data_IF_407847486748
#
_entry.id   IF_407847486748
#
_cell.length_a   1.000
_cell.length_b   1.000
_cell.length_c   1.000
_cell.angle_alpha   90.00
_cell.angle_beta   90.00
_cell.angle_gamma   90.00
#
_symmetry.space_group_name_H-M   'P 1'
#
loop_
_entity.id
_entity.type
_entity.pdbx_description
1 polymer ?
#
# COMPACT_ATOMS: atom_id res chain seq x y z
N UNK A 1 -7.58 -9.45 -28.44
CA UNK A 1 -8.90 -9.58 -26.91
C UNK A 1 -10.21 -10.70 -27.12
N UNK A 2 -11.06 -10.30 -25.89
CA UNK A 2 -12.31 -10.38 -26.05
C UNK A 2 -13.31 -8.96 -25.87
N UNK A 3 -14.15 -9.21 -27.05
CA UNK A 3 -15.29 -8.21 -27.14
C UNK A 3 -16.56 -8.39 -26.78
N UNK A 4 -17.49 -7.71 -26.15
CA UNK A 4 -18.62 -7.98 -25.47
C UNK A 4 -19.37 -7.05 -25.94
N UNK A 5 -20.76 -6.76 -27.06
CA UNK A 5 -21.10 -5.52 -27.47
C UNK A 5 -22.89 -5.89 -27.04
N UNK A 6 -23.26 -5.41 -25.81
CA UNK A 6 -24.60 -5.45 -25.74
C UNK A 6 -25.45 -4.46 -26.50
N UNK A 7 -27.00 -4.98 -27.29
CA UNK A 7 -27.81 -4.05 -28.05
C UNK A 7 -29.17 -4.91 -27.62
N UNK A 8 -29.71 -4.65 -28.41
CA UNK A 8 -31.37 -4.88 -29.08
C UNK A 8 -31.32 -6.34 -29.43
N UNK A 9 -32.42 -7.19 -29.28
CA UNK A 9 -32.26 -8.49 -29.87
C UNK A 9 -32.53 -8.36 -31.19
N UNK A 10 -33.37 -7.48 -32.06
CA UNK A 10 -33.30 -7.48 -33.07
C UNK A 10 -32.41 -6.53 -34.40
N UNK A 11 -31.63 -6.43 -33.36
CA UNK A 11 -30.32 -5.20 -34.03
C UNK A 11 -29.04 -6.65 -34.40
N UNK A 12 -28.47 -6.10 -35.37
CA UNK A 12 -26.99 -6.49 -35.62
C UNK A 12 -26.01 -5.63 -34.97
N UNK A 13 -24.47 -6.04 -34.83
CA UNK A 13 -23.72 -5.86 -34.40
C UNK A 13 -22.38 -5.81 -35.59
N UNK A 14 -21.72 -5.48 -35.82
CA UNK A 14 -20.35 -5.42 -36.97
C UNK A 14 -19.22 -4.52 -36.25
N UNK A 15 -17.95 -5.12 -35.76
CA UNK A 15 -17.20 -5.18 -35.32
C UNK A 15 -15.95 -4.43 -36.09
N UNK A 16 -14.99 -3.64 -35.82
CA UNK A 16 -14.25 -2.93 -36.91
C UNK A 16 -13.00 -2.40 -36.01
N UNK A 17 -11.90 -3.02 -36.15
CA UNK A 17 -10.53 -2.67 -35.74
C UNK A 17 -9.39 -1.77 -36.97
N UNK A 18 -9.11 -0.28 -36.16
CA UNK A 18 -8.38 0.52 -37.24
C UNK A 18 -9.60 0.79 -38.97
N UNK A 19 -10.95 1.07 -38.32
CA UNK A 19 -11.78 1.02 -39.53
C UNK A 19 -11.82 -0.30 -40.37
N UNK A 20 -11.05 -1.56 -40.07
CA UNK A 20 -11.35 -2.87 -41.21
C UNK A 20 -11.89 -3.90 -40.09
N UNK A 21 -13.50 -4.18 -40.82
CA UNK A 21 -14.07 -5.28 -40.37
C UNK A 21 -13.30 -6.50 -39.41
N UNK A 22 -14.02 -7.17 -38.47
CA UNK A 22 -13.05 -8.29 -37.86
C UNK A 22 -13.39 -9.60 -38.52
N UNK A 23 -12.56 -10.49 -38.46
CA UNK A 23 -12.70 -11.47 -39.11
C UNK A 23 -13.97 -12.55 -38.42
N UNK A 24 -14.76 -13.19 -39.54
CA UNK A 24 -15.94 -13.54 -38.96
C UNK A 24 -15.61 -14.93 -38.09
N UNK A 25 -14.59 -15.60 -37.57
CA UNK A 25 -13.82 -16.62 -37.28
C UNK A 25 -13.46 -15.86 -35.72
N UNK A 26 -13.23 -14.79 -35.75
CA UNK A 26 -13.28 -14.12 -34.78
C UNK A 26 -14.57 -13.89 -33.29
N UNK A 27 -15.93 -14.05 -34.42
CA UNK A 27 -17.64 -14.03 -34.06
C UNK A 27 -17.66 -15.02 -33.37
N UNK A 28 -17.96 -14.86 -32.13
CA UNK A 28 -18.64 -16.30 -31.83
C UNK A 28 -20.00 -16.62 -31.53
N UNK A 29 -20.88 -15.51 -31.93
CA UNK A 29 -22.58 -15.64 -31.85
C UNK A 29 -22.65 -14.37 -31.26
N UNK A 30 -24.19 -14.62 -30.75
CA UNK A 30 -25.27 -13.47 -30.11
C UNK A 30 -26.14 -14.42 -29.38
N UNK A 31 -25.73 -14.21 -28.15
CA UNK A 31 -26.78 -14.83 -26.85
C UNK A 31 -27.52 -13.63 -26.65
N UNK A 32 -29.03 -13.77 -26.58
CA UNK A 32 -29.84 -13.23 -25.63
C UNK A 32 -29.94 -12.86 -24.42
N UNK A 33 -30.55 -12.24 -23.50
CA UNK A 33 -30.74 -12.30 -22.09
C UNK A 33 -31.68 -13.19 -21.88
N UNK A 34 -31.72 -13.64 -20.23
CA UNK A 34 -33.17 -14.54 -20.20
C UNK A 34 -34.24 -14.21 -20.22
N UNK A 35 -34.39 -12.32 -20.03
CA UNK A 35 -35.67 -11.89 -20.09
C UNK A 35 -36.11 -11.28 -21.91
N UNK A 36 -35.27 -11.55 -22.31
CA UNK A 36 -35.54 -11.11 -24.32
C UNK A 36 -35.36 -10.09 -24.35
N UNK A 37 -34.96 -8.95 -23.70
CA UNK A 37 -35.17 -7.53 -23.91
C UNK A 37 -33.59 -7.13 -24.20
N UNK A 38 -32.42 -7.75 -24.64
CA UNK A 38 -31.09 -7.27 -25.06
C UNK A 38 -30.33 -8.84 -25.75
N UNK A 39 -29.92 -8.46 -26.53
CA UNK A 39 -28.85 -9.15 -26.87
C UNK A 39 -26.91 -8.86 -26.43
N UNK A 40 -26.37 -9.82 -26.51
CA UNK A 40 -24.77 -9.60 -26.33
C UNK A 40 -24.23 -10.23 -27.52
N UNK A 41 -23.33 -9.68 -28.24
CA UNK A 41 -22.60 -10.39 -29.63
C UNK A 41 -21.46 -10.20 -29.25
N UNK A 42 -20.61 -11.46 -29.09
CA UNK A 42 -19.38 -12.23 -28.46
C UNK A 42 -18.44 -12.07 -29.51
N UNK A 43 -16.87 -11.64 -29.69
CA UNK A 43 -15.91 -12.08 -30.18
C UNK A 43 -14.51 -12.34 -29.48
N UNK A 44 -13.90 -13.52 -29.78
CA UNK A 44 -12.96 -13.88 -28.98
C UNK A 44 -11.48 -13.79 -30.08
N UNK A 45 -10.29 -13.47 -29.72
CA UNK A 45 -9.32 -13.66 -30.44
C UNK A 45 -8.88 -12.29 -31.58
N UNK A 46 -9.65 -10.97 -31.03
CA UNK A 46 -9.35 -10.09 -31.83
C UNK A 46 -8.16 -9.54 -31.59
N UNK A 47 -7.23 -9.42 -32.58
CA UNK A 47 -6.05 -9.05 -32.93
C UNK A 47 -5.82 -7.57 -32.87
N UNK A 48 -5.34 -6.86 -32.07
CA UNK A 48 -4.89 -5.61 -31.68
C UNK A 48 -3.50 -5.39 -32.11
N UNK A 49 -2.88 -4.28 -32.73
CA UNK A 49 -1.96 -4.02 -33.06
C UNK A 49 -1.27 -3.48 -31.55
N UNK A 50 0.06 -3.30 -32.32
CA UNK A 50 1.19 -2.76 -30.97
C UNK A 50 1.10 -1.06 -31.22
N UNK A 51 0.12 -0.55 -31.72
CA UNK A 51 -0.33 1.02 -31.36
C UNK A 51 -1.65 0.69 -30.60
N UNK A 52 -1.98 2.04 -30.09
CA UNK A 52 -3.06 2.28 -29.89
C UNK A 52 -4.33 2.36 -31.05
N UNK A 53 -5.04 1.24 -31.25
CA UNK A 53 -6.20 0.81 -32.05
C UNK A 53 -7.58 1.25 -31.85
N UNK A 54 -8.09 1.83 -32.58
CA UNK A 54 -9.42 2.05 -32.37
C UNK A 54 -10.53 0.54 -32.82
N UNK A 55 -11.23 0.74 -31.65
CA UNK A 55 -12.00 -0.26 -32.04
C UNK A 55 -13.84 0.33 -31.94
N UNK A 56 -14.24 0.08 -33.37
CA UNK A 56 -15.58 1.24 -33.55
C UNK A 56 -16.73 -0.44 -33.84
N UNK A 57 -17.85 -0.35 -33.18
CA UNK A 57 -19.16 -1.13 -32.78
C UNK A 57 -20.06 -0.86 -33.57
N UNK A 58 -20.70 -0.61 -34.98
CA UNK A 58 -21.94 -0.21 -35.88
C UNK A 58 -23.01 -1.56 -35.22
N UNK A 59 -23.85 -0.56 -34.56
CA UNK A 59 -25.12 -1.60 -34.09
C UNK A 59 -26.13 -0.86 -35.07
N UNK A 60 -26.66 -1.48 -36.25
CA UNK A 60 -27.93 -1.50 -36.81
C UNK A 60 -28.97 -2.38 -36.73
N UNK A 61 -30.34 -1.66 -36.62
CA UNK A 61 -31.83 -1.94 -36.88
C UNK A 61 -32.04 -3.09 -37.65
N UNK A 62 -32.90 -3.63 -37.74
CA UNK A 62 -33.49 -5.06 -38.23
C UNK A 62 -33.86 -4.51 -39.80
N UNK A 63 -33.88 -3.41 -40.04
CA UNK A 63 -34.07 -2.11 -41.29
C UNK A 63 -32.49 -2.51 -42.00
N UNK A 64 -31.19 -2.38 -41.25
CA UNK A 64 -30.15 -2.61 -42.17
C UNK A 64 -29.74 -0.84 -41.66
N UNK A 65 -30.97 0.01 -40.98
CA UNK A 65 -30.09 1.60 -40.65
C UNK A 65 -29.73 1.51 -39.54
N UNK A 66 -27.92 2.27 -39.44
CA UNK A 66 -27.55 2.51 -38.63
C UNK A 66 -28.03 3.44 -37.34
N UNK A 67 -28.23 2.34 -35.91
CA UNK A 67 -28.84 2.87 -35.13
C UNK A 67 -27.66 3.61 -33.99
N UNK A 68 -26.51 3.33 -33.95
CA UNK A 68 -25.14 3.91 -33.00
C UNK A 68 -23.99 3.22 -33.82
N UNK A 69 -22.95 3.82 -33.60
CA UNK A 69 -21.75 3.86 -33.26
C UNK A 69 -21.37 4.47 -32.22
N UNK A 70 -20.19 2.74 -31.84
CA UNK A 70 -19.61 3.11 -30.63
C UNK A 70 -17.88 2.97 -30.63
N UNK A 71 -17.16 3.85 -30.62
CA UNK A 71 -15.83 4.23 -30.59
C UNK A 71 -14.78 4.15 -29.19
N UNK A 72 -14.32 3.05 -29.59
CA UNK A 72 -13.29 2.82 -28.19
C UNK A 72 -11.21 2.77 -29.10
N UNK A 73 -11.15 3.58 -28.31
CA UNK A 73 -9.06 3.38 -28.28
C UNK A 73 -9.07 2.41 -27.34
N UNK A 74 -8.20 2.05 -27.38
CA UNK A 74 -7.83 0.34 -26.74
C UNK A 74 -6.32 0.30 -27.28
N UNK A 75 -5.46 0.34 -26.26
CA UNK A 75 -3.70 0.15 -26.41
C UNK A 75 -3.57 -1.23 -25.96
N UNK A 76 -2.59 -1.88 -26.88
CA UNK A 76 -1.87 -3.25 -26.32
C UNK A 76 -0.69 -2.69 -24.94
N UNK A 77 -0.44 -3.38 -24.25
CA UNK A 77 0.14 -2.88 -23.15
C UNK A 77 1.51 -4.16 -23.21
N UNK A 78 2.35 -4.22 -23.30
CA UNK A 78 3.30 -5.21 -22.94
C UNK A 78 3.60 -5.24 -22.04
N UNK A 79 4.66 -6.25 -21.41
CA UNK A 79 5.17 -6.80 -20.29
C UNK A 79 5.68 -5.24 -20.07
N UNK A 80 6.14 -5.80 -18.30
CA UNK A 80 6.39 -4.17 -17.77
C UNK A 80 8.02 -4.21 -17.83
N UNK A 81 8.60 -3.25 -17.78
CA UNK A 81 9.86 -2.73 -18.70
C UNK A 81 10.25 -1.88 -17.73
N UNK A 82 9.67 -0.78 -17.55
CA UNK A 82 10.79 0.56 -16.61
C UNK A 82 9.52 0.25 -15.05
N UNK A 83 10.45 0.22 -14.24
CA UNK A 83 9.23 0.95 -13.18
C UNK A 83 10.32 2.55 -12.26
N UNK A 84 9.34 3.21 -12.10
CA UNK A 84 9.50 4.74 -11.59
C UNK A 84 8.50 5.04 -9.98
N UNK A 85 10.02 5.76 -9.30
CA UNK A 85 9.48 6.22 -7.82
C UNK A 85 8.79 6.95 -8.09
N UNK A 86 7.53 7.35 -7.07
CA UNK A 86 6.50 8.20 -7.14
C UNK A 86 6.15 9.08 -5.69
N UNK A 87 7.05 9.19 -5.61
CA UNK A 87 7.09 10.49 -3.90
C UNK A 87 6.04 11.02 -3.68
N UNK A 88 5.19 11.33 -4.82
CA UNK A 88 3.95 11.93 -4.03
C UNK A 88 2.97 11.44 -3.71
N UNK A 89 3.20 9.88 -3.93
CA UNK A 89 1.93 8.78 -3.70
C UNK A 89 2.51 7.97 -2.86
N UNK A 90 3.94 8.15 -2.07
CA UNK A 90 4.66 7.48 -0.88
C UNK A 90 4.58 8.18 0.53
N UNK A 91 4.27 7.34 1.20
CA UNK A 91 4.72 7.45 2.36
C UNK A 91 5.49 6.42 3.05
N UNK A 92 7.05 6.74 3.48
CA UNK A 92 8.02 6.14 3.96
C UNK A 92 8.25 6.55 5.01
N UNK A 93 7.90 6.35 6.25
CA UNK A 93 7.95 7.03 7.33
C UNK A 93 8.54 5.50 8.59
N UNK A 94 9.52 5.60 9.03
CA UNK A 94 9.57 5.06 10.14
C UNK A 94 9.25 4.99 11.92
N UNK A 95 8.03 5.09 11.99
CA UNK A 95 7.28 5.48 13.41
C UNK A 95 6.99 4.27 14.00
N UNK A 96 7.35 2.89 13.85
CA UNK A 96 7.43 1.74 14.31
C UNK A 96 6.09 0.99 14.55
N UNK A 97 4.98 1.83 13.72
CA UNK A 97 3.19 1.50 14.15
C UNK A 97 3.02 1.43 12.76
N UNK A 98 3.09 2.35 12.17
CA UNK A 98 2.44 2.37 10.64
C UNK A 98 3.67 1.70 9.50
N UNK A 99 2.61 0.67 8.37
CA UNK A 99 3.31 0.34 7.14
C UNK A 99 3.89 1.51 6.16
N UNK A 100 5.10 1.55 6.06
CA UNK A 100 5.41 2.23 5.05
C UNK A 100 5.46 1.82 3.76
N UNK A 101 5.06 2.38 2.82
CA UNK A 101 4.28 2.42 1.57
C UNK A 101 4.97 3.09 0.56
N UNK A 102 5.46 2.57 -0.29
CA UNK A 102 6.52 2.56 -1.60
C UNK A 102 5.84 2.66 -3.23
N UNK A 103 4.95 3.82 -3.28
CA UNK A 103 4.43 3.80 -4.85
C UNK A 103 5.39 3.61 -6.04
N UNK A 104 5.00 2.71 -6.79
CA UNK A 104 6.20 2.63 -8.19
C UNK A 104 4.85 2.69 -8.89
N UNK A 105 5.37 3.40 -10.27
CA UNK A 105 4.56 3.38 -11.51
C UNK A 105 5.46 2.40 -12.47
N UNK A 106 5.00 1.60 -12.89
CA UNK A 106 5.51 0.07 -14.03
C UNK A 106 4.99 0.98 -15.12
N UNK A 107 6.10 1.03 -15.84
CA UNK A 107 5.64 1.18 -17.85
C UNK A 107 6.11 -0.14 -18.64
N UNK A 108 5.32 0.02 -19.68
CA UNK A 108 5.97 -0.94 -20.64
C UNK A 108 7.19 -0.35 -21.69
N UNK A 109 7.75 -0.73 -22.66
CA UNK A 109 9.34 -0.03 -23.25
C UNK A 109 8.45 1.24 -24.25
N UNK A 110 7.17 1.09 -24.47
CA UNK A 110 6.81 2.13 -24.40
C UNK A 110 6.48 3.62 -24.09
N UNK A 111 6.16 3.33 -22.43
CA UNK A 111 5.61 4.20 -21.59
C UNK A 111 4.44 4.33 -21.27
N UNK A 112 3.56 3.25 -21.45
CA UNK A 112 2.32 2.86 -21.27
C UNK A 112 2.24 1.77 -20.16
N UNK A 113 1.67 3.29 -18.73
CA UNK A 113 0.86 2.29 -17.75
C UNK A 113 0.38 0.75 -17.70
N UNK A 114 1.46 -0.31 -17.28
CA UNK A 114 0.42 -1.41 -16.98
C UNK A 114 -0.75 -1.92 -16.40
N UNK A 115 -1.11 -2.78 -16.86
CA UNK A 115 -2.80 -2.92 -16.79
C UNK A 115 -2.96 -3.52 -15.40
N UNK A 116 -4.31 -3.18 -14.69
CA UNK A 116 -4.56 -4.06 -13.69
C UNK A 116 -4.10 -5.45 -13.69
N UNK A 117 -3.95 -5.86 -12.18
CA UNK A 117 -3.69 -7.45 -12.25
C UNK A 117 -2.41 -7.77 -13.05
N UNK A 118 -1.46 -7.70 -13.47
CA UNK A 118 -0.01 -7.80 -13.74
C UNK A 118 0.51 -7.63 -12.24
N UNK A 119 1.22 -8.92 -12.13
CA UNK A 119 1.92 -9.13 -10.90
C UNK A 119 3.44 -9.24 -11.59
N UNK A 120 4.58 -9.29 -10.60
CA UNK A 120 5.62 -9.51 -10.66
C UNK A 120 6.75 -9.44 -9.50
N UNK A 121 8.26 -9.95 -9.16
CA UNK A 121 8.37 -10.12 -8.02
C UNK A 121 9.61 -8.85 -7.65
N UNK A 122 9.83 -8.25 -6.78
CA UNK A 122 10.27 -7.23 -6.32
C UNK A 122 11.12 -8.01 -4.87
N UNK A 123 12.57 -7.43 -5.07
CA UNK A 123 13.21 -7.65 -3.47
C UNK A 123 13.64 -6.50 -2.90
N UNK A 124 13.30 -6.30 -1.54
CA UNK A 124 13.59 -5.34 -1.01
C UNK A 124 14.61 -5.61 0.11
N UNK A 125 15.71 -4.25 -0.13
CA UNK A 125 17.29 -4.70 0.64
C UNK A 125 16.86 -4.33 2.62
N UNK A 126 17.75 -5.22 3.26
CA UNK A 126 17.88 -5.33 4.47
C UNK A 126 18.38 -3.77 5.06
N UNK A 127 18.16 -2.93 6.30
CA UNK A 127 17.21 -3.95 6.79
C UNK A 127 15.38 -4.20 6.89
N UNK A 128 15.00 -3.87 5.80
CA UNK A 128 13.73 -3.80 5.67
C UNK A 128 12.99 -4.93 4.96
N UNK A 129 11.84 -5.26 5.30
CA UNK A 129 11.24 -6.52 4.75
C UNK A 129 9.58 -6.11 4.20
N UNK A 130 9.45 -6.86 3.13
CA UNK A 130 8.48 -6.50 2.41
C UNK A 130 7.18 -7.35 3.63
N UNK A 131 5.78 -6.60 3.65
CA UNK A 131 5.01 -7.11 4.77
C UNK A 131 4.04 -8.16 3.85
N UNK A 132 4.28 -8.32 3.16
CA UNK A 132 3.38 -9.27 2.36
C UNK A 132 4.28 -10.58 2.13
N UNK A 133 5.57 -10.45 2.54
CA UNK A 133 6.28 -12.06 2.55
C UNK A 133 6.70 -12.28 4.43
N UNK A 134 6.44 -11.27 4.86
CA UNK A 134 6.21 -11.87 6.37
C UNK A 134 5.07 -12.23 6.62
N UNK A 135 3.87 -11.97 5.96
CA UNK A 135 2.86 -12.40 6.02
C UNK A 135 2.62 -14.04 5.57
N UNK A 136 3.10 -14.04 4.39
CA UNK A 136 3.39 -15.24 3.57
C UNK A 136 4.10 -16.10 4.46
N UNK A 137 5.29 -15.77 5.12
CA UNK A 137 6.02 -16.51 5.97
C UNK A 137 5.79 -17.09 7.43
N UNK A 138 4.80 -16.21 7.88
CA UNK A 138 3.72 -16.94 9.34
C UNK A 138 2.67 -17.55 8.72
N UNK A 139 2.22 -17.14 7.73
CA UNK A 139 1.37 -18.60 7.08
C UNK A 139 1.74 -19.84 7.24
N UNK A 140 2.97 -19.82 6.27
CA UNK A 140 3.88 -20.96 6.16
C UNK A 140 4.41 -21.87 7.34
N UNK A 141 4.64 -20.75 8.57
CA UNK A 141 4.87 -21.17 9.97
C UNK A 141 4.39 -22.58 10.50
N UNK A 142 2.75 -21.81 9.83
CA UNK A 142 1.23 -22.53 9.98
C UNK A 142 1.14 -23.84 8.98
N UNK A 143 1.41 -23.57 7.74
CA UNK A 143 0.74 -24.64 6.83
C UNK A 143 2.20 -25.57 6.06
N UNK A 144 3.55 -25.41 6.56
CA UNK A 144 4.73 -26.38 6.14
C UNK A 144 4.59 -25.83 4.66
N UNK A 145 4.24 -25.53 4.12
CA UNK A 145 4.82 -25.44 2.22
C UNK A 145 4.65 -24.14 1.60
N UNK A 146 5.62 -24.14 0.49
CA UNK A 146 6.17 -23.11 -0.56
C UNK A 146 7.12 -21.88 -0.29
N UNK A 147 7.86 -21.36 -1.22
CA UNK A 147 8.68 -20.37 -1.58
C UNK A 147 7.96 -18.97 -1.28
N UNK A 148 8.87 -18.11 -0.09
CA UNK A 148 8.08 -16.63 -0.32
C UNK A 148 8.82 -15.56 -1.01
N UNK A 149 8.42 -14.82 -1.36
CA UNK A 149 8.99 -13.88 -2.63
C UNK A 149 8.03 -12.55 -2.40
N UNK A 150 8.80 -11.51 -2.21
CA UNK A 150 8.19 -10.25 -2.51
C UNK A 150 7.07 -9.92 -3.81
N UNK A 151 5.80 -9.97 -3.92
CA UNK A 151 5.61 -9.45 -5.21
C UNK A 151 4.95 -8.31 -5.65
N UNK A 152 4.99 -7.34 -5.83
CA UNK A 152 4.49 -6.51 -6.55
C UNK A 152 3.05 -6.53 -6.98
N UNK A 153 1.97 -6.11 -7.20
CA UNK A 153 0.50 -6.16 -8.47
C UNK A 153 -0.13 -4.84 -8.53
N UNK A 154 -0.37 -4.55 -9.48
CA UNK A 154 -0.88 -3.18 -10.21
C UNK A 154 -2.45 -3.59 -9.61
N UNK A 155 -3.07 -2.15 -9.18
CA UNK A 155 -4.48 -2.25 -9.33
C UNK A 155 -4.51 -1.01 -9.45
N UNK A 156 -5.79 -1.23 -10.74
CA UNK A 156 -6.05 0.18 -11.90
C UNK A 156 -5.54 0.66 -12.67
N UNK A 157 -5.70 1.39 -13.38
CA UNK A 157 -5.63 1.67 -14.79
C UNK A 157 -4.27 2.35 -14.90
N UNK A 158 -3.54 3.35 -13.96
CA UNK A 158 -2.56 3.78 -14.08
C UNK A 158 -1.30 3.42 -14.30
N UNK A 159 -0.99 2.00 -13.87
CA UNK A 159 0.27 1.59 -13.81
C UNK A 159 1.10 1.40 -12.38
N UNK A 160 0.45 1.74 -11.74
CA UNK A 160 0.72 1.95 -9.78
C UNK A 160 0.62 0.51 -9.30
N UNK A 161 2.51 -0.07 -8.24
CA UNK A 161 1.92 -0.88 -7.77
C UNK A 161 2.20 -0.50 -6.14
N UNK A 162 1.73 -0.72 -5.50
CA UNK A 162 2.32 -0.45 -3.72
C UNK A 162 2.81 -1.54 -3.49
N UNK A 163 4.18 -0.69 -3.11
CA UNK A 163 4.71 -2.36 -2.10
C UNK A 163 5.20 -2.09 -0.50
N UNK A 164 4.16 -2.10 0.28
CA UNK A 164 3.77 -2.21 1.37
C UNK A 164 5.63 -2.94 2.59
N UNK A 165 5.91 -2.05 3.01
CA UNK A 165 7.20 -2.44 4.22
C UNK A 165 6.32 -3.15 5.85
N UNK A 166 7.05 -3.84 6.10
CA UNK A 166 7.13 -3.97 7.56
C UNK A 166 7.27 -2.67 8.58
N UNK A 167 6.20 -2.77 9.90
CA UNK A 167 6.55 -1.41 10.71
C UNK A 167 8.18 -1.33 10.86
N UNK A 168 8.81 -0.35 10.85
CA UNK A 168 9.96 -0.09 11.50
C UNK A 168 10.58 1.03 12.04
N UNK A 169 11.41 1.04 12.81
CA UNK A 169 11.62 2.29 13.25
C UNK A 169 13.63 2.78 12.96
N UNK A 170 13.58 1.90 11.96
CA UNK A 170 15.09 2.12 11.60
C UNK A 170 14.71 3.24 9.69
N UNK A 171 15.29 4.33 9.71
CA UNK A 171 14.98 5.28 9.03
C UNK A 171 16.94 4.84 8.26
N UNK A 172 16.47 5.27 6.72
CA UNK A 172 17.59 5.21 6.22
C UNK A 172 17.27 4.86 4.39
N UNK A 173 17.98 4.77 3.82
CA UNK A 173 18.29 4.01 2.26
C UNK A 173 17.44 2.63 2.21
N UNK A 174 16.37 3.00 1.23
CA UNK A 174 15.23 2.04 0.92
C UNK A 174 16.02 1.47 -0.60
N UNK A 175 16.29 0.34 -0.86
CA UNK A 175 16.66 -0.53 -2.10
C UNK A 175 15.22 -1.42 -2.05
N UNK A 176 14.74 -1.02 -4.09
CA UNK A 176 13.81 -1.39 -4.05
C UNK A 176 14.42 -2.25 -5.64
N UNK A 177 14.50 -3.96 -5.69
CA UNK A 177 15.16 -4.04 -6.92
C UNK A 177 14.12 -5.16 -7.53
N UNK A 178 13.71 -4.59 -9.22
CA UNK A 178 12.59 -5.45 -9.53
C UNK A 178 13.31 -6.13 -10.92
N UNK A 179 12.54 -7.39 -10.73
CA UNK A 179 12.86 -8.61 -11.87
C UNK A 179 11.88 -8.48 -13.02
N UNK A 180 12.46 -7.79 -14.04
CA UNK A 180 11.19 -7.97 -14.84
C UNK A 180 11.58 -9.34 -16.22
N UNK A 181 10.83 -9.80 -16.79
CA UNK A 181 10.70 -10.81 -17.50
C UNK A 181 9.69 -10.39 -19.19
N UNK A 182 10.80 -10.45 -19.99
CA UNK A 182 9.83 -10.23 -21.10
C UNK A 182 10.43 -11.53 -22.68
N UNK A 183 10.35 -12.71 -22.63
CA UNK A 183 10.07 -13.52 -23.29
C UNK A 183 11.52 -14.10 -22.65
N UNK A 184 12.70 -14.15 -23.62
CA UNK A 184 13.31 -14.19 -23.69
C UNK A 184 14.51 -13.38 -22.65
N UNK A 185 13.91 -12.27 -22.84
CA UNK A 185 15.31 -11.03 -22.06
C UNK A 185 14.24 -11.28 -20.49
N UNK A 186 15.54 -11.80 -19.64
CA UNK A 186 15.46 -11.08 -17.93
C UNK A 186 16.02 -9.34 -17.65
N UNK A 187 15.33 -8.59 -17.16
CA UNK A 187 16.20 -7.55 -16.49
C UNK A 187 15.82 -6.95 -15.59
N UNK A 188 17.06 -6.51 -14.55
CA UNK A 188 16.90 -6.15 -13.05
C UNK A 188 16.61 -4.70 -13.03
N UNK A 189 16.35 -4.02 -12.44
CA UNK A 189 15.98 -2.50 -12.61
C UNK A 189 16.08 -1.82 -10.69
N UNK A 190 17.03 -1.23 -10.59
CA UNK A 190 16.83 -0.75 -8.73
C UNK A 190 16.39 0.31 -8.67
N UNK A 191 15.91 0.44 -7.74
CA UNK A 191 15.23 1.99 -7.09
C UNK A 191 15.67 1.98 -5.98
N UNK A 192 16.49 3.46 -5.79
CA UNK A 192 16.82 3.90 -4.18
C UNK A 192 16.31 5.34 -4.15
N UNK A 193 15.39 4.86 -2.59
CA UNK A 193 14.71 5.88 -1.93
C UNK A 193 15.03 6.05 -0.28
N UNK A 194 14.28 6.83 0.09
CA UNK A 194 14.65 7.14 2.08
C UNK A 194 13.37 6.47 2.63
N UNK A 195 13.58 6.19 3.55
CA UNK A 195 12.49 5.87 4.88
C UNK A 195 13.17 7.07 5.65
N UNK A 196 12.24 8.07 5.53
CA UNK A 196 12.67 8.56 6.49
C UNK A 196 12.30 8.56 8.51
N UNK A 197 12.99 9.55 9.34
CA UNK A 197 12.25 8.94 10.67
C UNK A 197 11.00 9.43 10.83
N UNK A 198 9.91 8.44 11.55
CA UNK A 198 8.90 9.20 12.27
C UNK A 198 9.24 9.66 13.01
N UNK A 199 8.23 10.53 13.64
CA UNK A 199 7.52 11.37 14.97
C UNK A 199 7.70 10.71 15.94
N UNK A 200 8.69 10.20 17.12
CA UNK A 200 7.70 9.22 18.28
C UNK A 200 7.74 9.90 19.18
N UNK A 201 6.78 9.40 19.83
CA UNK A 201 5.36 10.03 20.46
C UNK A 201 6.35 9.85 21.95
N UNK A 202 6.37 11.02 22.80
CA UNK A 202 6.74 11.10 24.02
C UNK A 202 6.34 9.94 25.12
N UNK A 203 7.04 9.24 25.07
CA UNK A 203 6.89 8.50 26.39
C UNK A 203 7.49 9.21 27.79
N UNK A 204 5.90 8.82 28.13
CA UNK A 204 6.38 10.37 29.83
C UNK A 204 6.01 8.54 30.88
N UNK A 205 6.65 8.45 31.79
CA UNK A 205 6.69 7.48 32.61
C UNK A 205 6.75 8.03 34.05
N UNK A 206 5.37 8.11 34.98
CA UNK A 206 5.51 9.29 35.65
C UNK A 206 5.41 8.13 37.47
N UNK A 207 6.08 8.66 38.37
CA UNK A 207 5.66 8.13 39.78
C UNK A 207 5.06 9.04 40.92
N UNK A 208 3.98 9.08 41.66
CA UNK A 208 3.88 9.57 42.35
C UNK A 208 3.57 8.94 43.30
N UNK A 209 4.48 9.01 44.87
CA UNK A 209 4.49 8.65 46.07
C UNK A 209 3.78 9.74 46.93
N UNK A 210 2.96 9.29 47.51
CA UNK A 210 2.43 10.91 48.68
C UNK A 210 1.42 10.28 49.34
N UNK A 211 1.59 10.65 50.87
CA UNK A 211 0.44 10.41 51.21
C UNK A 211 -0.49 11.59 51.18
N UNK A 212 -1.05 11.15 50.67
CA UNK A 212 -2.43 12.52 50.81
C UNK A 212 -3.72 11.87 51.58
N UNK A 213 -2.97 12.28 52.99
CA UNK A 213 -3.70 12.35 54.15
C UNK A 213 -3.73 13.81 54.50
N UNK A 214 -5.23 14.43 54.43
CA UNK A 214 -5.56 15.22 54.95
C UNK A 214 -4.86 15.84 56.54
N UNK A 215 -4.52 16.67 56.22
CA UNK A 215 -3.69 17.27 57.28
C UNK A 215 -4.18 16.92 58.78
N UNK A 216 -5.94 16.97 58.44
CA UNK A 216 -6.91 17.03 59.64
C UNK A 216 -6.93 15.63 60.23
N UNK A 217 -6.40 14.65 59.31
CA UNK A 217 -6.33 13.16 59.41
C UNK A 217 -4.95 12.79 60.32
N UNK A 218 -4.27 13.14 60.25
CA UNK A 218 -2.76 13.26 60.44
C UNK A 218 -3.07 13.68 61.99
N UNK A 219 -3.58 15.23 62.32
CA UNK A 219 -3.53 15.95 63.41
C UNK A 219 -4.90 14.59 64.10
N UNK A 220 -5.38 14.06 63.56
CA UNK A 220 -6.51 13.55 64.55
C UNK A 220 -5.93 12.12 64.91
N UNK A 221 -4.59 11.60 64.31
CA UNK A 221 -4.10 10.06 64.30
C UNK A 221 -2.46 10.37 65.57
N UNK A 222 -2.06 11.83 65.65
CA UNK A 222 -1.39 12.10 66.12
C UNK A 222 -1.81 12.23 67.96
N UNK A 223 -2.92 13.25 67.58
CA UNK A 223 -3.21 13.05 68.80
C UNK A 223 -3.91 11.43 69.81
N UNK A 224 -3.93 10.68 69.22
CA UNK A 224 -4.17 9.18 69.50
C UNK A 224 -3.15 8.71 69.47
N UNK A 225 -1.97 9.21 69.34
CA UNK A 225 -0.18 8.45 69.73
C UNK A 225 -0.25 7.15 68.44
N UNK A 226 -0.70 7.46 67.68
CA UNK A 226 -0.79 5.77 66.69
C UNK A 226 -0.19 6.36 65.25
N UNK A 227 0.33 7.41 65.12
CA UNK A 227 0.95 8.25 64.23
C UNK A 227 2.00 8.87 63.83
N UNK A 228 2.85 8.81 63.12
CA UNK A 228 4.55 9.81 63.17
C UNK A 228 3.85 11.23 62.25
N UNK A 229 3.81 11.91 62.23
CA UNK A 229 3.80 13.49 61.28
C UNK A 229 4.89 13.26 60.51
N UNK A 230 5.78 12.57 60.76
CA UNK A 230 6.59 12.85 59.97
C UNK A 230 6.57 12.08 58.54
N UNK A 231 5.68 11.39 58.05
CA UNK A 231 5.20 10.57 57.09
C UNK A 231 4.39 11.84 55.79
N UNK A 232 3.96 12.60 56.50
CA UNK A 232 3.33 13.68 55.54
C UNK A 232 3.92 14.07 54.75
N UNK A 233 5.10 14.65 55.12
CA UNK A 233 5.93 15.77 54.36
C UNK A 233 6.50 15.56 53.14
N UNK A 234 7.07 13.51 53.33
CA UNK A 234 7.67 13.12 52.25
C UNK A 234 6.92 12.13 50.88
N UNK A 235 6.47 13.85 50.09
CA UNK A 235 5.63 13.58 48.78
C UNK A 235 7.12 13.34 47.52
N UNK A 236 7.08 12.25 47.29
CA UNK A 236 8.23 11.45 46.20
C UNK A 236 7.47 12.06 44.69
N UNK A 237 8.15 12.78 43.82
CA UNK A 237 8.13 12.65 42.25
C UNK A 237 9.05 12.16 41.50
N UNK A 238 8.87 11.30 40.81
CA UNK A 238 9.74 11.18 39.76
C UNK A 238 9.30 10.54 38.50
N UNK A 239 9.51 11.27 37.46
CA UNK A 239 9.36 11.03 36.26
C UNK A 239 10.43 10.96 35.31
N UNK A 240 10.41 9.72 34.27
CA UNK A 240 11.32 9.20 32.90
C UNK A 240 10.17 9.94 31.55
N UNK A 241 11.21 10.83 31.16
CA UNK A 241 10.17 11.21 29.62
C UNK A 241 11.42 10.86 28.50
N UNK A 242 10.85 10.20 27.32
CA UNK A 242 11.65 9.91 26.66
C UNK A 242 10.91 10.08 25.10
N UNK A 243 11.70 11.29 24.34
CA UNK A 243 11.09 11.33 23.02
C UNK A 243 12.12 12.35 21.99
N UNK A 244 10.97 12.13 20.96
CA UNK A 244 12.32 13.48 20.18
C UNK A 244 11.91 14.65 19.97
N UNK A 245 12.76 15.74 19.60
CA UNK A 245 12.72 16.87 19.63
C UNK A 245 12.67 17.04 18.10
N UNK A 246 12.35 18.38 17.17
CA UNK A 246 12.58 18.58 16.45
C UNK A 246 12.79 17.97 15.39
N UNK A 247 12.09 16.69 15.19
CA UNK A 247 12.35 14.96 14.28
C UNK A 247 13.72 14.69 13.95
N UNK A 248 14.97 15.69 15.02
CA UNK A 248 16.04 14.88 14.84
C UNK A 248 16.86 14.46 15.93
N UNK A 249 16.57 15.13 17.27
CA UNK A 249 17.53 15.18 18.64
C UNK A 249 16.04 13.76 19.46
N UNK A 250 16.99 13.23 20.23
CA UNK A 250 16.20 12.33 21.22
C UNK A 250 17.02 12.80 22.51
N UNK A 251 15.75 12.97 23.24
CA UNK A 251 15.94 13.93 24.34
C UNK A 251 15.37 12.56 25.71
N UNK A 252 16.24 12.60 26.84
CA UNK A 252 15.64 12.08 27.90
C UNK A 252 16.00 12.93 28.75
N UNK A 253 14.89 12.61 29.67
CA UNK A 253 14.58 13.69 30.81
C UNK A 253 14.12 12.99 32.10
N UNK A 254 15.03 12.49 33.43
CA UNK A 254 14.88 11.68 34.24
C UNK A 254 14.93 13.32 35.37
N UNK A 255 13.67 12.93 36.70
CA UNK A 255 13.65 13.21 37.57
C UNK A 255 13.07 12.77 38.81
N UNK A 256 13.75 12.87 39.67
CA UNK A 256 13.14 12.40 40.95
C UNK A 256 13.33 13.15 42.17
N UNK A 257 12.41 13.53 43.06
CA UNK A 257 12.36 14.77 43.87
C UNK A 257 13.27 13.92 45.38
N UNK A 258 13.06 12.96 45.67
CA UNK A 258 13.60 12.09 46.55
C UNK A 258 15.47 11.56 46.47
N UNK A 259 16.23 12.12 45.65
CA UNK A 259 17.28 11.80 45.50
C UNK A 259 18.05 13.34 45.88
N UNK A 260 19.26 12.93 46.66
CA UNK A 260 20.00 14.54 47.08
C UNK A 260 20.55 15.14 45.92
N UNK A 261 20.64 16.55 46.05
CA UNK A 261 21.20 16.99 44.98
C UNK A 261 22.34 16.87 44.57
N UNK A 262 23.29 16.16 44.98
CA UNK A 262 24.68 15.50 45.04
C UNK A 262 24.85 14.11 43.69
N UNK A 263 23.52 13.50 43.72
CA UNK A 263 23.16 12.37 43.69
C UNK A 263 22.65 12.41 41.99
N UNK A 264 21.92 13.51 41.37
CA UNK A 264 21.29 14.19 40.38
C UNK A 264 22.26 13.97 38.95
N UNK A 265 23.50 13.75 39.23
CA UNK A 265 24.51 13.61 37.70
C UNK A 265 23.64 13.49 36.92
N UNK A 266 23.56 14.10 35.78
CA UNK A 266 23.36 13.46 34.68
C UNK A 266 23.58 12.39 34.17
N UNK A 267 23.37 10.92 33.23
CA UNK A 267 23.61 9.82 32.98
C UNK A 267 23.57 10.70 31.18
#
# INVERSE_FOLDING_TARGET
IRVAVRHEINQTVELLVAGKPVDKVAFEGTRAAKRKTHAVSLWRGVALGEATTQLTAIVRNADGSVYTELTRAVAFVSSPWRAEFLPESSRLVADGTSRPVAAIRLTDRRGRPIRSGMSGTVTVSEPYQSAALLEQLQLRQLSGQGSATSNWSVEGDDGVALIELAPTMVSGPLQLNFAFSDRDISREQLIETWVVPGDLDWTLVGLAEGSIGAKTVADNMERTGRFDSDLGDKARVAFYAKGRVLGRFLMTLAYDSAKQRDDQRLL
#
